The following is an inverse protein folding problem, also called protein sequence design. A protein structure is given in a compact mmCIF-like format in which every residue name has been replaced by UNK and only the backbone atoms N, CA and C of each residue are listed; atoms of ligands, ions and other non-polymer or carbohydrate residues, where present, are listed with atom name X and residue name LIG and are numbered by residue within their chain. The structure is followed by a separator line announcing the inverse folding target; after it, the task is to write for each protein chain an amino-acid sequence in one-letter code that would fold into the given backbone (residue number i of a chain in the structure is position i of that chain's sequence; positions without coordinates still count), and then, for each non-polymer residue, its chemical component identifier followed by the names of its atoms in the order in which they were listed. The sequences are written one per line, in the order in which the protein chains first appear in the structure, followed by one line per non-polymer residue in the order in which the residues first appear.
data_IF_136064481967
#
_entry.id   IF_136064481967
#
_cell.length_a   1.000
_cell.length_b   1.000
_cell.length_c   1.000
_cell.angle_alpha   90.00
_cell.angle_beta   90.00
_cell.angle_gamma   90.00
#
_symmetry.space_group_name_H-M   'P 1'
#
loop_
_entity.id
_entity.type
_entity.pdbx_description
1 polymer ?
#
# COMPACT_ATOMS: atom_id res chain seq x y z
N UNK A 1 11.17 -5.09 3.31
CA UNK A 1 11.04 -5.21 2.11
C UNK A 1 10.95 -3.51 2.07
N UNK A 2 11.65 -3.08 0.52
CA UNK A 2 11.61 -1.75 -0.09
C UNK A 2 10.39 -1.65 -1.04
N UNK A 3 9.37 -0.38 -0.24
CA UNK A 3 7.83 -0.12 -1.50
C UNK A 3 7.97 0.58 -2.31
N UNK A 4 9.12 2.18 -1.82
CA UNK A 4 9.81 2.98 -2.46
C UNK A 4 10.85 3.23 -3.77
N UNK A 5 10.14 4.02 -4.45
CA UNK A 5 11.97 4.15 -5.22
C UNK A 5 12.67 5.44 -5.34
N UNK A 6 13.65 4.88 -4.47
CA UNK A 6 14.85 5.55 -3.56
C UNK A 6 15.71 6.98 -5.20
N UNK A 7 15.26 8.20 -4.86
CA UNK A 7 15.95 8.94 -5.93
C UNK A 7 17.55 9.06 -6.43
N UNK A 8 18.02 8.54 -5.19
CA UNK A 8 19.39 8.44 -5.39
C UNK A 8 20.30 6.75 -5.56
N UNK A 9 19.24 5.85 -5.79
CA UNK A 9 19.62 4.22 -5.58
C UNK A 9 19.61 4.05 -4.01
N UNK A 10 20.19 2.56 -3.53
CA UNK A 10 20.64 2.65 -2.31
C UNK A 10 21.72 1.99 -2.57
N UNK A 11 22.72 2.27 -1.05
CA UNK A 11 24.03 1.41 -1.33
C UNK A 11 23.87 0.26 -0.73
N UNK A 12 23.75 -1.13 -0.99
CA UNK A 12 23.46 -2.28 -0.32
C UNK A 12 24.99 -3.24 -0.23
N UNK A 13 26.36 -2.46 -0.17
CA UNK A 13 27.35 -3.38 0.35
C UNK A 13 27.20 -3.26 1.86
N UNK A 14 26.51 -2.12 2.78
CA UNK A 14 26.99 -2.50 4.29
C UNK A 14 26.44 -3.56 4.98
N UNK A 15 25.10 -3.92 3.82
CA UNK A 15 24.48 -5.59 4.46
C UNK A 15 25.39 -6.51 3.86
N UNK A 16 26.42 -6.59 3.51
CA UNK A 16 27.23 -7.46 2.75
C UNK A 16 27.65 -8.62 4.13
N UNK A 17 28.42 -7.60 4.93
CA UNK A 17 28.83 -8.56 5.95
C UNK A 17 28.31 -8.77 6.96
N UNK A 18 26.76 -8.93 6.98
CA UNK A 18 25.66 -9.42 7.59
C UNK A 18 24.78 -10.63 6.94
N UNK A 19 25.00 -10.59 5.62
CA UNK A 19 24.42 -11.26 4.57
C UNK A 19 23.06 -11.11 5.11
N UNK A 20 22.71 -10.24 4.56
CA UNK A 20 21.51 -9.18 4.95
C UNK A 20 20.98 -9.76 3.14
N UNK A 21 19.26 -10.09 2.96
CA UNK A 21 18.59 -10.16 1.90
C UNK A 21 18.22 -8.77 1.99
N UNK A 22 17.83 -8.31 0.30
CA UNK A 22 17.24 -7.41 -0.17
C UNK A 22 16.10 -7.76 -0.66
N UNK A 23 14.99 -7.42 -0.56
CA UNK A 23 13.73 -7.44 -1.32
C UNK A 23 13.10 -6.39 -1.28
N UNK A 24 12.63 -5.72 -2.88
CA UNK A 24 11.96 -5.33 -3.35
C UNK A 24 10.56 -5.37 -3.32
N UNK A 25 9.33 -5.06 -2.49
CA UNK A 25 7.65 -5.46 -2.95
C UNK A 25 7.57 -3.92 -3.84
N UNK A 26 6.91 -4.74 -4.90
CA UNK A 26 5.90 -3.96 -5.65
C UNK A 26 4.67 -4.64 -5.93
N UNK A 27 3.53 -4.36 -5.55
CA UNK A 27 2.25 -4.73 -5.59
C UNK A 27 1.61 -4.99 -6.96
N UNK A 28 2.57 -4.71 -7.42
CA UNK A 28 1.28 -4.43 -9.38
C UNK A 28 2.42 -5.42 -10.01
N UNK A 29 3.32 -5.84 -9.63
CA UNK A 29 4.15 -7.22 -10.24
C UNK A 29 3.21 -8.28 -10.97
N UNK A 30 2.80 -8.83 -10.29
CA UNK A 30 1.65 -9.94 -10.62
C UNK A 30 0.72 -9.46 -11.31
N UNK A 31 0.14 -8.21 -11.44
CA UNK A 31 -1.22 -7.81 -12.30
C UNK A 31 -0.47 -7.23 -13.81
N UNK A 32 1.01 -6.54 -13.36
CA UNK A 32 1.59 -5.97 -14.55
C UNK A 32 2.37 -6.66 -15.30
N UNK A 33 2.72 -7.43 -15.10
CA UNK A 33 3.45 -8.99 -15.83
C UNK A 33 2.47 -9.88 -16.03
N UNK A 34 1.23 -10.26 -15.43
CA UNK A 34 0.24 -11.50 -15.44
C UNK A 34 0.99 -12.63 -14.96
N UNK A 35 1.94 -12.71 -13.83
CA UNK A 35 2.05 -13.65 -13.71
C UNK A 35 1.29 -15.00 -13.54
N UNK A 36 1.92 -15.92 -13.75
CA UNK A 36 1.51 -17.21 -13.22
C UNK A 36 0.63 -17.57 -12.02
N UNK A 37 0.94 -16.73 -10.67
CA UNK A 37 0.52 -16.71 -9.23
C UNK A 37 -0.25 -15.54 -8.76
N UNK A 38 -0.40 -14.34 -10.42
CA UNK A 38 -1.46 -13.63 -10.06
C UNK A 38 -2.91 -13.90 -9.38
N UNK A 39 -3.27 -14.84 -9.34
CA UNK A 39 -4.83 -15.72 -8.53
C UNK A 39 -4.16 -15.16 -6.79
N UNK A 40 -2.89 -15.25 -6.66
CA UNK A 40 -2.56 -14.75 -5.01
C UNK A 40 -3.32 -13.34 -4.63
N UNK A 41 -3.37 -12.41 -4.95
CA UNK A 41 -3.67 -11.48 -4.80
C UNK A 41 -5.09 -11.46 -4.56
N UNK A 42 -6.18 -12.27 -5.15
CA UNK A 42 -7.19 -12.62 -5.11
C UNK A 42 -7.38 -13.47 -3.05
N UNK A 43 -6.33 -14.07 -3.38
CA UNK A 43 -6.14 -15.13 -2.25
C UNK A 43 -5.88 -14.20 -0.68
N UNK A 44 -5.37 -13.84 -1.08
CA UNK A 44 -4.60 -12.84 -0.19
C UNK A 44 -6.49 -11.89 0.35
N UNK A 45 -6.67 -11.64 -0.42
CA UNK A 45 -7.58 -10.29 -0.20
C UNK A 45 -9.13 -11.07 0.11
N UNK A 46 -8.81 -12.23 0.11
CA UNK A 46 -10.41 -13.30 0.46
C UNK A 46 -9.60 -13.53 1.96
N UNK A 47 -8.58 -13.67 2.33
CA UNK A 47 -8.18 -14.56 3.77
C UNK A 47 -8.33 -13.06 4.58
N UNK A 48 -8.16 -11.82 4.58
CA UNK A 48 -8.45 -10.07 4.83
C UNK A 48 -9.56 -10.52 5.22
N UNK A 49 -10.82 -10.37 4.19
CA UNK A 49 -11.97 -10.10 4.46
C UNK A 49 -12.31 -11.48 5.72
N UNK A 50 -11.87 -12.66 5.62
CA UNK A 50 -12.41 -13.26 6.61
C UNK A 50 -11.66 -13.08 8.22
N UNK A 51 -10.30 -12.85 8.16
CA UNK A 51 -9.89 -12.19 9.03
C UNK A 51 -10.69 -10.69 9.79
N UNK A 52 -10.80 -9.86 9.28
CA UNK A 52 -12.15 -8.54 9.05
C UNK A 52 -13.43 -9.11 10.11
N UNK A 53 -14.30 -10.60 9.30
CA UNK A 53 -15.28 -10.55 9.90
C UNK A 53 -15.26 -11.98 11.29
N UNK A 54 -13.39 -12.35 11.66
CA UNK A 54 -13.37 -12.94 13.07
C UNK A 54 -12.94 -11.84 13.59
N UNK A 55 -12.88 -10.32 12.98
CA UNK A 55 -12.51 -9.36 14.58
C UNK A 55 -11.36 -9.34 14.58
N UNK A 56 -10.36 -10.18 14.27
CA UNK A 56 -8.84 -10.05 13.96
C UNK A 56 -7.96 -8.99 13.94
N UNK A 57 -8.85 -8.44 12.52
CA UNK A 57 -8.13 -7.34 11.98
C UNK A 57 -9.39 -6.37 11.50
N UNK A 58 -8.48 -5.25 11.98
CA UNK A 58 -9.98 -4.18 12.27
C UNK A 58 -9.31 -3.43 11.01
N UNK A 59 -10.38 -2.08 10.20
CA UNK A 59 -9.92 -0.91 9.11
C UNK A 59 -9.20 -0.52 9.94
N UNK A 60 -8.36 0.54 8.92
CA UNK A 60 -7.36 1.58 9.22
C UNK A 60 -8.26 2.80 8.72
N UNK A 61 -9.18 2.80 8.45
CA UNK A 61 -9.88 4.17 8.02
C UNK A 61 -9.78 5.07 9.01
N UNK A 62 -9.46 6.51 9.03
CA UNK A 62 -8.98 7.65 9.91
C UNK A 62 -10.35 8.52 9.46
N UNK A 63 -10.38 8.83 8.30
CA UNK A 63 -11.19 10.28 7.76
C UNK A 63 -11.52 9.81 6.36
N UNK A 64 -13.03 10.75 5.83
CA UNK A 64 -13.23 10.82 4.93
C UNK A 64 -13.41 12.07 4.26
N UNK A 65 -13.05 12.44 2.90
CA UNK A 65 -13.44 13.76 2.41
C UNK A 65 -14.53 13.91 1.55
N UNK A 66 -15.60 12.91 2.03
CA UNK A 66 -16.92 13.12 0.97
C UNK A 66 -16.89 12.48 -0.13
N UNK A 67 -17.26 13.41 -1.24
CA UNK A 67 -17.61 12.77 -2.30
C UNK A 67 -16.64 12.73 -3.19
N UNK A 68 -16.50 11.74 -3.77
CA UNK A 68 -15.48 11.73 -5.06
C UNK A 68 -15.44 12.60 -6.27
N UNK A 69 -14.91 14.00 -6.16
CA UNK A 69 -14.74 14.78 -6.70
C UNK A 69 -13.27 15.38 -6.94
N UNK A 70 -12.74 16.54 -7.73
CA UNK A 70 -11.52 16.69 -8.12
C UNK A 70 -10.99 17.66 -6.61
N UNK A 71 -12.11 18.83 -5.96
CA UNK A 71 -12.00 19.61 -4.98
C UNK A 71 -11.74 18.23 -4.03
N UNK A 72 -11.91 17.46 -3.54
CA UNK A 72 -11.79 16.47 -2.31
C UNK A 72 -10.74 15.81 -2.22
N UNK A 73 -10.48 15.06 -3.79
CA UNK A 73 -9.12 14.77 -4.11
C UNK A 73 -7.92 15.39 -3.81
N UNK A 74 -7.94 16.38 -4.40
CA UNK A 74 -6.66 17.64 -4.23
C UNK A 74 -6.49 17.44 -2.89
N UNK A 75 -7.81 18.11 -1.79
CA UNK A 75 -7.63 17.65 -0.63
C UNK A 75 -6.85 16.61 0.33
N UNK A 76 -7.05 15.42 -0.37
CA UNK A 76 -6.44 14.13 0.08
C UNK A 76 -5.35 13.83 -0.60
N UNK A 77 -5.15 14.44 -1.92
CA UNK A 77 -3.62 14.23 -1.82
C UNK A 77 -2.41 15.44 -1.47
N UNK A 78 -2.52 16.58 -0.76
CA UNK A 78 -2.12 17.18 0.00
C UNK A 78 -1.48 17.20 1.46
N UNK A 79 -2.72 16.34 1.93
CA UNK A 79 -2.68 15.33 3.35
C UNK A 79 -1.51 14.22 3.09
N UNK A 80 -1.58 13.64 1.93
CA UNK A 80 -0.97 12.66 1.95
C UNK A 80 0.89 12.81 1.48
N UNK A 81 0.77 13.71 0.54
CA UNK A 81 2.27 14.61 0.61
C UNK A 81 2.83 15.13 1.64
N UNK A 82 1.79 15.67 2.33
CA UNK A 82 2.49 16.17 3.71
C UNK A 82 3.25 15.41 4.80
N UNK A 83 2.72 13.96 4.39
CA UNK A 83 3.27 12.90 5.53
C UNK A 83 2.89 12.78 7.10
N UNK A 84 1.52 13.61 6.94
CA UNK A 84 0.99 13.73 8.52
C UNK A 84 0.11 12.97 8.10
N UNK A 85 -0.99 12.17 7.05
CA UNK A 85 -1.65 11.25 7.19
C UNK A 85 -1.51 10.32 8.31
N UNK A 86 -2.65 9.45 9.22
CA UNK A 86 -2.50 8.66 9.76
C UNK A 86 -3.51 7.62 9.83
N UNK A 87 -3.35 6.27 9.19
CA UNK A 87 -4.17 5.59 8.77
C UNK A 87 -5.04 6.34 7.44
N UNK A 88 -6.17 5.46 7.06
CA UNK A 88 -6.61 5.73 5.64
C UNK A 88 -7.13 6.67 5.31
N UNK A 89 -7.36 7.86 4.08
CA UNK A 89 -8.33 8.55 4.03
C UNK A 89 -9.29 7.72 2.80
N UNK A 90 -10.19 8.30 2.81
CA UNK A 90 -11.67 7.77 2.31
C UNK A 90 -12.26 8.64 1.36
N UNK A 91 -12.52 8.51 0.24
CA UNK A 91 -13.97 9.24 -0.70
C UNK A 91 -14.31 8.62 -1.24
N UNK A 92 -16.52 8.57 -1.08
CA UNK A 92 -17.01 7.55 -1.61
C UNK A 92 -18.41 8.39 -1.81
N UNK A 93 -18.95 7.79 -2.94
CA UNK A 93 -20.06 8.27 -4.06
C UNK A 93 -19.29 9.44 -5.09
N UNK A 94 -20.44 10.43 -6.10
CA UNK A 94 -19.74 11.28 -6.73
C UNK A 94 -20.80 12.24 -6.72
#
# INVERSE_FOLDING_TARGET
ALIDDPANGIDIMPLKQKSISVHWEFMFTRSLFSTADMVVQQQILSDLSRLIEQGQVKTTFKQSFGKINAANLKQAHALLESGKAIGKIVLSGF
#
